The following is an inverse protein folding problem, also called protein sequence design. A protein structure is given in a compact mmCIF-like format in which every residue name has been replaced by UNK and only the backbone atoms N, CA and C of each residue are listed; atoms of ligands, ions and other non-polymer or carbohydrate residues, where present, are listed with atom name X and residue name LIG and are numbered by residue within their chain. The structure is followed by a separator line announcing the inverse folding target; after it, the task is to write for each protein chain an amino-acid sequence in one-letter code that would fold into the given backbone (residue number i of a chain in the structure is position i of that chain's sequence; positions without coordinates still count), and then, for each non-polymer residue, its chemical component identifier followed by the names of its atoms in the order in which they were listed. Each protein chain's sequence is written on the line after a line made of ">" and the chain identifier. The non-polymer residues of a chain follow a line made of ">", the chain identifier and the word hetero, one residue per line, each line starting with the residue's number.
data_IF_988019853616
#
_entry.id   IF_988019853616
#
_cell.length_a   1.000
_cell.length_b   1.000
_cell.length_c   1.000
_cell.angle_alpha   90.00
_cell.angle_beta   90.00
_cell.angle_gamma   90.00
#
_symmetry.space_group_name_H-M   'P 1'
#
loop_
_entity.id
_entity.type
_entity.pdbx_description
1 polymer ?
#
# COMPACT_ATOMS: atom_id res chain seq x y z
N UNK A 1 -5.44 0.51 5.02
CA UNK A 1 -4.48 0.01 4.39
C UNK A 1 -3.95 1.16 3.13
N UNK A 2 -2.59 0.79 2.98
CA UNK A 2 -1.51 1.29 1.94
C UNK A 2 -1.49 0.50 0.48
N UNK A 3 -1.33 0.90 -0.49
CA UNK A 3 -1.02 0.38 -1.94
C UNK A 3 0.51 0.56 -2.36
N UNK A 4 1.23 0.03 -2.91
CA UNK A 4 2.66 -0.55 -3.00
C UNK A 4 2.60 -0.55 -4.70
N UNK A 5 3.28 0.26 -5.25
CA UNK A 5 3.35 0.40 -6.76
C UNK A 5 4.83 -0.81 -7.15
N UNK A 6 4.68 -2.14 -7.90
CA UNK A 6 5.30 -2.54 -8.10
C UNK A 6 6.04 -2.62 -9.53
N UNK A 7 6.66 -3.26 -10.36
CA UNK A 7 7.93 -2.74 -11.21
C UNK A 7 6.78 -2.91 -12.60
N UNK A 8 6.84 -1.98 -13.21
CA UNK A 8 5.87 -2.21 -14.95
C UNK A 8 6.15 -2.31 -16.06
N UNK A 9 6.20 -3.94 -16.40
CA UNK A 9 7.37 -4.21 -17.55
C UNK A 9 6.35 -5.25 -18.17
N UNK A 10 6.81 -5.46 -19.74
CA UNK A 10 5.68 -6.05 -20.55
C UNK A 10 5.82 -7.65 -20.05
N UNK A 11 6.97 -8.12 -19.87
CA UNK A 11 7.00 -9.67 -18.67
C UNK A 11 6.61 -9.78 -18.26
N UNK A 12 6.11 -9.07 -17.23
CA UNK A 12 5.03 -9.15 -16.15
C UNK A 12 3.70 -9.12 -16.51
N UNK A 13 2.67 -9.91 -16.12
CA UNK A 13 1.22 -10.53 -16.53
C UNK A 13 0.99 -9.40 -14.98
N UNK A 14 -0.25 -8.03 -15.40
CA UNK A 14 -1.01 -8.03 -14.87
C UNK A 14 -2.72 -7.39 -15.26
N UNK A 15 -3.47 -7.30 -14.44
CA UNK A 15 -4.60 -7.03 -14.70
C UNK A 15 -4.34 -5.08 -15.30
N UNK A 16 -4.93 -4.58 -14.25
CA UNK A 16 -4.74 -2.80 -13.94
C UNK A 16 -3.58 -2.28 -14.22
N UNK A 17 -3.08 -2.59 -13.10
CA UNK A 17 -2.04 -2.03 -12.20
C UNK A 17 -1.02 -3.12 -11.78
N UNK A 18 0.13 -3.15 -11.93
CA UNK A 18 1.30 -4.06 -11.37
C UNK A 18 1.04 -3.75 -9.43
N UNK A 19 -0.11 -3.80 -8.56
CA UNK A 19 0.26 -3.13 -7.45
C UNK A 19 0.18 -4.73 -6.22
N UNK A 20 0.51 -4.29 -4.82
CA UNK A 20 -0.24 -5.17 -4.00
C UNK A 20 -1.02 -4.21 -2.79
N UNK A 21 -2.07 -4.89 -2.31
CA UNK A 21 -2.22 -3.81 -1.13
C UNK A 21 -2.03 -4.48 0.32
N UNK A 22 -2.22 -3.94 1.52
CA UNK A 22 -1.38 -4.06 2.65
C UNK A 22 -2.42 -3.37 4.03
N UNK A 23 -3.05 -4.71 4.69
CA UNK A 23 -3.97 -3.94 5.57
C UNK A 23 -2.69 -3.75 7.10
N UNK A 24 -2.67 -2.55 7.63
CA UNK A 24 -1.77 -2.38 8.81
C UNK A 24 -2.80 -2.76 10.00
N UNK A 25 -2.56 -3.48 10.93
CA UNK A 25 -3.36 -4.05 11.91
C UNK A 25 -2.28 -3.78 13.01
N UNK A 26 -3.05 -2.69 13.92
CA UNK A 26 -2.20 -2.54 15.78
C UNK A 26 -3.45 -3.44 16.85
N UNK A 27 -2.30 -4.60 16.65
CA UNK A 27 -2.91 -5.23 17.85
C UNK A 27 -1.80 -5.81 18.22
N UNK A 28 -2.14 -6.07 20.08
CA UNK A 28 -0.87 -6.71 21.00
C UNK A 28 -0.90 -8.19 20.79
N UNK A 29 -1.80 -8.71 20.73
CA UNK A 29 -1.56 -10.56 20.62
C UNK A 29 -1.77 -10.97 19.32
N UNK A 30 -0.51 -11.39 19.25
CA UNK A 30 0.19 -12.03 17.78
C UNK A 30 -0.94 -13.42 17.31
N UNK A 31 -1.79 -13.76 18.00
CA UNK A 31 -2.03 -15.05 17.41
C UNK A 31 -3.67 -14.24 16.40
N UNK A 32 -3.50 -13.01 16.63
CA UNK A 32 -4.44 -12.42 15.76
C UNK A 32 -3.86 -12.57 13.95
N UNK A 33 -2.39 -12.48 13.75
CA UNK A 33 -2.11 -13.26 12.53
C UNK A 33 -2.27 -13.78 11.82
N UNK A 34 -2.91 -15.49 13.15
CA UNK A 34 -2.87 -16.26 11.95
C UNK A 34 -4.44 -16.54 11.52
N UNK A 35 -5.58 -16.12 12.27
CA UNK A 35 -6.82 -15.77 12.56
C UNK A 35 -7.44 -14.84 10.98
N UNK A 36 -6.53 -13.21 11.20
CA UNK A 36 -6.09 -12.80 9.94
C UNK A 36 -6.29 -13.37 8.36
N UNK A 37 -4.99 -14.30 8.50
CA UNK A 37 -4.12 -14.53 7.86
C UNK A 37 -5.27 -16.03 7.02
N UNK A 38 -6.23 -16.79 7.63
CA UNK A 38 -6.82 -17.95 7.47
C UNK A 38 -8.12 -16.79 6.73
N UNK A 39 -8.71 -15.94 7.65
CA UNK A 39 -9.77 -15.17 6.80
C UNK A 39 -9.78 -14.60 5.64
N UNK A 40 -8.30 -13.84 5.41
CA UNK A 40 -8.26 -13.39 4.23
C UNK A 40 -8.32 -14.11 3.08
N UNK A 41 -7.17 -15.70 3.35
CA UNK A 41 -7.66 -16.70 2.44
C UNK A 41 -8.72 -17.05 2.18
N UNK A 42 -9.47 -17.30 2.92
CA UNK A 42 -11.03 -18.20 2.50
C UNK A 42 -12.02 -16.57 1.82
N UNK A 43 -11.56 -15.75 2.59
CA UNK A 43 -12.50 -14.41 1.70
C UNK A 43 -11.96 -14.24 0.10
N UNK A 44 -10.49 -14.87 -0.06
CA UNK A 44 -10.05 -14.21 -1.43
C UNK A 44 -10.65 -15.73 -2.04
N UNK A 45 -10.53 -16.90 -1.82
CA UNK A 45 -10.20 -18.30 -2.73
C UNK A 45 -12.05 -17.93 -2.98
N UNK A 46 -12.93 -17.56 -2.18
CA UNK A 46 -14.69 -17.41 -2.09
C UNK A 46 -14.80 -16.52 -3.40
N UNK A 47 -14.35 -14.92 -3.88
CA UNK A 47 -14.13 -14.39 -4.83
C UNK A 47 -13.19 -13.89 -5.72
N UNK A 48 -11.83 -14.25 -5.90
CA UNK A 48 -11.20 -14.02 -6.72
C UNK A 48 -11.19 -14.05 -8.47
N UNK A 49 -11.42 -13.22 -9.00
CA UNK A 49 -11.08 -13.31 -10.66
C UNK A 49 -10.94 -14.69 -11.44
N UNK A 50 -11.67 -15.04 -12.02
CA UNK A 50 -11.26 -16.01 -12.60
C UNK A 50 -10.25 -15.74 -13.43
N UNK A 51 -8.62 -16.71 -13.68
CA UNK A 51 -7.92 -16.18 -14.62
C UNK A 51 -6.69 -14.93 -13.77
N UNK A 52 -6.84 -14.43 -12.58
CA UNK A 52 -5.76 -14.59 -11.62
C UNK A 52 -5.13 -14.90 -10.81
N UNK A 53 -3.70 -14.53 -9.91
CA UNK A 53 -2.83 -15.61 -9.93
C UNK A 53 -2.96 -14.56 -8.17
N UNK A 54 -3.75 -14.92 -7.46
CA UNK A 54 -3.30 -14.63 -6.07
C UNK A 54 -2.30 -14.80 -5.27
N UNK A 55 -1.77 -13.95 -4.38
CA UNK A 55 -1.36 -14.41 -3.37
C UNK A 55 -1.62 -13.70 -1.83
N UNK A 56 -1.53 -14.24 -1.13
CA UNK A 56 -1.32 -14.09 0.50
C UNK A 56 -0.65 -13.97 1.62
N UNK A 57 0.12 -13.06 2.41
CA UNK A 57 0.83 -13.40 3.16
C UNK A 57 0.82 -12.43 4.58
N UNK A 58 0.81 -13.11 5.95
CA UNK A 58 0.88 -11.92 6.68
C UNK A 58 2.17 -12.06 7.46
N UNK A 59 2.47 -11.38 8.56
CA UNK A 59 4.07 -10.87 9.53
C UNK A 59 3.67 -10.33 10.16
N UNK A 60 4.39 -10.41 11.50
CA UNK A 60 4.69 -9.98 12.55
C UNK A 60 5.69 -8.53 12.18
N UNK A 61 5.82 -7.53 12.76
CA UNK A 61 6.90 -6.56 12.39
C UNK A 61 8.31 -7.01 12.44
N UNK A 62 8.18 -7.96 14.44
CA UNK A 62 9.53 -8.60 14.41
C UNK A 62 10.11 -9.21 13.13
N UNK A 63 9.33 -9.63 12.22
CA UNK A 63 9.70 -10.92 11.16
C UNK A 63 10.26 -10.18 9.92
N UNK A 64 9.64 -8.86 9.71
CA UNK A 64 10.48 -7.92 8.90
C UNK A 64 11.77 -7.66 9.07
N UNK A 65 13.05 -8.46 8.42
CA UNK A 65 13.80 -8.38 8.28
C UNK A 65 14.51 -7.53 7.31
N UNK A 66 15.91 -6.82 7.04
CA UNK A 66 16.56 -5.81 5.63
C UNK A 66 16.61 -6.61 4.67
N UNK A 67 16.56 -7.97 4.51
CA UNK A 67 16.94 -8.80 3.61
C UNK A 67 15.20 -8.73 2.73
N UNK A 68 14.03 -8.73 4.04
CA UNK A 68 12.85 -8.55 2.85
C UNK A 68 12.53 -7.31 2.56
N UNK A 69 13.14 -6.38 3.13
CA UNK A 69 13.01 -4.77 2.59
C UNK A 69 13.54 -4.57 1.23
N UNK A 70 14.90 -5.30 1.60
CA UNK A 70 15.77 -5.06 -0.30
C UNK A 70 15.07 -6.04 -1.23
N UNK A 71 14.38 -7.03 -0.64
CA UNK A 71 14.04 -7.72 -1.93
C UNK A 71 12.43 -6.90 -2.10
N UNK A 72 11.85 -5.94 -1.12
CA UNK A 72 10.55 -5.16 -1.97
C UNK A 72 10.81 -3.74 -2.60
N UNK A 73 12.41 -3.52 -2.43
CA UNK A 73 13.08 -2.60 -3.10
C UNK A 73 13.35 -3.10 -4.74
N UNK A 74 13.93 -4.06 -4.63
CA UNK A 74 14.33 -4.88 -5.78
C UNK A 74 12.74 -5.32 -6.67
N UNK A 75 11.94 -5.45 -5.85
CA UNK A 75 10.30 -5.40 -6.86
C UNK A 75 9.69 -4.75 -7.34
N UNK A 76 10.34 -3.31 -6.92
CA UNK A 76 9.91 -1.85 -7.84
C UNK A 76 10.66 -1.87 -9.29
N UNK A 77 11.60 -2.32 -9.42
CA UNK A 77 12.66 -2.00 -10.14
C UNK A 77 12.95 -3.52 -11.53
N UNK A 78 12.80 -4.49 -10.77
CA UNK A 78 13.42 -6.07 -11.46
C UNK A 78 12.39 -7.09 -11.36
N UNK A 79 12.41 -7.81 -12.10
CA UNK A 79 11.26 -8.84 -12.59
C UNK A 79 11.83 -10.00 -11.28
N UNK A 80 11.41 -10.57 -10.59
CA UNK A 80 11.59 -11.39 -9.25
C UNK A 80 10.75 -12.68 -10.27
N UNK A 81 11.56 -13.12 -9.34
CA UNK A 81 10.92 -15.23 -9.10
C UNK A 81 10.05 -15.16 -8.07
N UNK A 82 9.08 -16.31 -8.33
CA UNK A 82 8.71 -16.70 -6.78
C UNK A 82 9.34 -17.71 -6.28
N UNK A 83 10.31 -18.12 -5.98
CA UNK A 83 11.57 -18.78 -5.83
C UNK A 83 12.24 -18.18 -4.45
N UNK A 84 12.48 -17.14 -4.55
CA UNK A 84 13.05 -16.05 -3.89
C UNK A 84 11.77 -15.73 -2.83
N UNK A 85 10.72 -15.23 -3.10
CA UNK A 85 9.58 -15.13 -2.20
C UNK A 85 9.35 -16.20 -1.61
N UNK A 86 9.00 -17.30 -1.73
CA UNK A 86 8.92 -18.51 -1.11
C UNK A 86 10.09 -18.98 -0.04
N UNK A 87 11.67 -18.60 -0.39
CA UNK A 87 12.59 -18.81 0.57
C UNK A 87 12.83 -17.89 1.48
N UNK A 88 12.54 -16.52 0.98
CA UNK A 88 12.62 -15.35 2.41
C UNK A 88 11.51 -15.82 3.42
N UNK A 89 9.98 -15.97 3.00
CA UNK A 89 9.36 -16.39 3.68
C UNK A 89 9.35 -17.53 4.58
N UNK A 90 9.76 -18.36 4.73
CA UNK A 90 10.24 -19.52 5.03
C UNK A 90 11.56 -19.21 6.08
N UNK A 91 12.66 -18.72 5.79
CA UNK A 91 13.27 -18.12 6.53
C UNK A 91 13.04 -17.25 7.63
N UNK A 92 11.86 -16.61 7.18
CA UNK A 92 11.39 -15.34 8.25
C UNK A 92 10.38 -15.79 8.71
N UNK A 93 10.28 -17.23 8.70
CA UNK A 93 8.65 -17.87 9.44
C UNK A 93 7.48 -17.16 9.10
N UNK A 94 7.41 -16.57 7.61
CA UNK A 94 6.14 -15.61 7.30
C UNK A 94 5.39 -16.51 6.51
N UNK A 95 4.26 -17.02 6.68
CA UNK A 95 2.67 -17.84 6.70
C UNK A 95 2.66 -16.75 4.68
N UNK A 96 2.62 -17.70 3.66
CA UNK A 96 2.81 -17.36 2.43
C UNK A 96 2.00 -18.27 1.57
N UNK A 97 1.26 -17.73 1.19
CA UNK A 97 0.30 -18.44 -0.13
C UNK A 97 -0.02 -18.00 -1.12
N UNK A 98 -0.11 -18.64 -2.15
CA UNK A 98 -0.74 -18.38 -3.74
C UNK A 98 -1.98 -19.42 -3.70
N UNK A 99 -2.96 -18.94 -4.25
CA UNK A 99 -4.19 -18.89 -4.32
C UNK A 99 -5.10 -19.04 -5.32
N UNK A 100 -4.01 -18.89 -6.67
CA UNK A 100 -4.69 -19.18 -8.06
C UNK A 100 -3.59 -19.35 -8.93
N UNK A 101 -4.08 -19.77 -10.59
CA UNK A 101 -3.16 -19.84 -11.50
C UNK A 101 -1.49 -20.24 -11.17
N UNK A 102 -0.70 -19.35 -11.70
CA UNK A 102 0.95 -19.59 -11.18
C UNK A 102 1.57 -19.49 -10.23
N UNK A 103 1.08 -18.63 -9.27
CA UNK A 103 0.78 -18.58 -8.15
C UNK A 103 1.72 -17.35 -7.90
N UNK A 104 1.96 -16.38 -9.08
CA UNK A 104 3.02 -15.77 -8.88
C UNK A 104 2.61 -14.10 -7.83
N UNK A 105 1.48 -14.31 -7.55
CA UNK A 105 0.82 -13.26 -6.49
C UNK A 105 2.10 -13.27 -5.34
N UNK A 106 2.43 -14.11 -4.93
CA UNK A 106 3.15 -14.63 -4.09
C UNK A 106 4.25 -13.83 -3.93
N UNK A 107 4.62 -13.00 -5.03
CA UNK A 107 5.74 -11.95 -5.15
C UNK A 107 5.33 -10.96 -4.49
N UNK A 108 3.96 -10.30 -5.00
CA UNK A 108 3.38 -8.84 -4.50
C UNK A 108 3.07 -9.12 -3.23
N UNK A 109 2.92 -10.30 -2.54
CA UNK A 109 2.42 -10.18 -1.43
C UNK A 109 2.96 -10.05 0.14
N UNK A 110 4.84 -10.62 -0.39
CA UNK A 110 5.99 -10.46 -0.17
C UNK A 110 6.71 -9.29 -0.09
N UNK A 111 6.46 -8.20 -1.26
CA UNK A 111 7.14 -7.38 -1.80
C UNK A 111 5.94 -6.26 -0.96
N UNK A 112 4.65 -6.78 -0.80
CA UNK A 112 3.82 -5.77 0.19
C UNK A 112 4.29 -5.75 1.04
N UNK A 113 4.37 -6.45 2.07
CA UNK A 113 5.40 -6.66 3.49
C UNK A 113 6.14 -5.62 3.94
N UNK A 114 7.16 -5.81 2.45
CA UNK A 114 8.43 -5.20 2.90
C UNK A 114 8.20 -3.89 2.39
N UNK A 115 7.41 -3.32 1.70
CA UNK A 115 7.47 -1.77 1.10
C UNK A 115 6.49 -0.70 2.68
N UNK A 116 5.50 -1.64 3.06
CA UNK A 116 4.29 -1.16 3.87
C UNK A 116 5.15 -1.33 5.14
N UNK A 117 6.47 -1.92 6.10
CA UNK A 117 7.43 -2.24 6.83
C UNK A 117 8.06 -0.75 6.86
N UNK A 118 8.24 -0.27 5.55
CA UNK A 118 9.26 1.27 5.51
C UNK A 118 8.53 2.15 5.79
N UNK A 119 7.71 2.51 6.22
CA UNK A 119 6.64 3.71 6.11
C UNK A 119 6.85 4.57 5.38
N UNK A 120 7.25 4.89 4.33
CA UNK A 120 7.80 5.73 3.24
C UNK A 120 7.49 5.18 2.08
N UNK A 121 6.92 4.78 1.67
CA UNK A 121 6.34 3.94 0.37
C UNK A 121 4.98 4.10 0.05
N UNK A 122 4.48 3.81 -1.11
CA UNK A 122 2.90 3.48 -1.42
C UNK A 122 2.05 4.76 -1.18
N UNK A 123 0.44 4.47 -1.18
CA UNK A 123 -0.30 5.65 -0.73
C UNK A 123 -1.23 4.55 0.23
N UNK A 124 -2.20 5.66 0.94
CA UNK A 124 -2.95 5.00 1.39
C UNK A 124 -5.12 5.08 0.65
N UNK A 125 -5.10 3.95 0.59
CA UNK A 125 -6.47 3.53 -0.14
C UNK A 125 -7.51 3.92 0.98
N UNK A 126 -7.18 3.57 2.00
CA UNK A 126 -7.93 3.44 3.26
C UNK A 126 -7.22 4.12 4.39
N UNK A 127 -7.87 5.35 4.82
CA UNK A 127 -7.02 5.97 5.99
C UNK A 127 -8.49 7.22 7.05
N UNK A 128 -8.81 6.72 8.02
CA UNK A 128 -9.89 7.27 8.65
C UNK A 128 -10.63 7.58 7.79
N UNK A 129 -11.30 8.57 7.48
CA UNK A 129 -12.58 8.66 6.74
C UNK A 129 -11.88 9.67 4.86
N UNK A 130 -10.96 9.63 4.68
CA UNK A 130 -10.38 9.83 3.21
C UNK A 130 -10.98 9.31 1.91
N UNK A 131 -11.88 8.72 1.66
CA UNK A 131 -13.05 8.41 0.96
C UNK A 131 -13.91 8.90 0.84
N UNK A 132 -14.14 9.42 2.09
CA UNK A 132 -15.43 10.63 2.14
C UNK A 132 -15.39 11.94 1.39
N UNK A 133 -13.87 12.34 1.32
CA UNK A 133 -14.01 13.39 0.38
C UNK A 133 -13.21 12.94 -0.78
N UNK A 134 -14.36 13.25 -1.49
CA UNK A 134 -14.81 13.27 -3.32
C UNK A 134 -14.82 14.70 -4.21
N UNK A 135 -14.13 15.44 -3.79
CA UNK A 135 -14.34 16.92 -4.21
C UNK A 135 -13.35 17.66 -3.57
N UNK A 136 -13.76 19.06 -3.99
CA UNK A 136 -13.01 20.18 -2.96
C UNK A 136 -12.97 20.00 -1.50
N UNK A 137 -11.97 19.97 -0.48
CA UNK A 137 -12.21 19.82 0.69
C UNK A 137 -11.09 21.01 1.12
N UNK A 138 -11.62 21.49 2.69
CA UNK A 138 -10.77 22.22 3.43
C UNK A 138 -9.46 21.41 3.78
N UNK A 139 -8.54 21.98 4.11
CA UNK A 139 -7.25 21.94 4.70
C UNK A 139 -7.48 21.34 6.12
N UNK A 140 -8.23 21.82 7.12
CA UNK A 140 -8.79 21.41 8.07
C UNK A 140 -9.95 20.17 8.25
N UNK A 141 -10.36 19.79 7.47
CA UNK A 141 -11.59 18.94 7.25
C UNK A 141 -10.73 17.59 6.53
N UNK A 142 -9.44 17.32 6.00
CA UNK A 142 -8.70 16.19 5.32
C UNK A 142 -7.84 16.12 6.64
N UNK A 143 -7.28 17.29 7.47
CA UNK A 143 -6.76 16.79 8.61
C UNK A 143 -7.79 16.36 9.96
N UNK A 144 -8.92 16.31 9.86
CA UNK A 144 -9.44 15.42 10.84
C UNK A 144 -10.23 14.45 10.21
N UNK A 145 -10.37 14.41 8.68
CA UNK A 145 -10.38 12.91 8.14
C UNK A 145 -9.30 11.70 8.32
N UNK A 146 -7.98 12.02 8.81
CA UNK A 146 -7.32 11.23 9.39
C UNK A 146 -5.77 11.55 8.72
N UNK A 147 -5.49 12.71 7.48
CA UNK A 147 -4.16 12.98 7.18
C UNK A 147 -3.24 14.01 8.16
N UNK A 148 -2.35 13.35 8.46
CA UNK A 148 -1.54 13.95 9.43
C UNK A 148 -0.92 15.48 8.99
N UNK A 149 -0.57 15.56 7.59
CA UNK A 149 -0.42 16.94 7.31
C UNK A 149 -0.29 17.14 5.96
N UNK A 150 -0.33 18.22 5.12
CA UNK A 150 -0.76 18.85 3.87
C UNK A 150 0.43 19.15 3.57
N UNK A 151 1.44 18.95 3.18
CA UNK A 151 2.92 19.82 2.21
C UNK A 151 2.55 20.46 0.60
N UNK A 152 3.01 21.28 0.68
CA UNK A 152 3.19 21.77 -0.91
C UNK A 152 4.97 21.25 -1.14
N UNK A 153 4.78 20.66 -2.70
CA UNK A 153 5.72 20.25 -3.21
C UNK A 153 7.12 21.18 -3.23
N UNK A 154 6.66 22.74 -3.54
CA UNK A 154 7.88 23.59 -3.11
C UNK A 154 8.20 23.96 -1.78
N UNK A 155 7.91 22.89 -0.44
CA UNK A 155 8.49 22.75 0.56
C UNK A 155 7.64 23.09 1.83
N UNK A 156 6.67 24.36 1.82
CA UNK A 156 6.60 24.62 2.79
C UNK A 156 5.11 23.78 3.13
N UNK A 157 4.48 23.01 4.41
CA UNK A 157 3.48 22.69 4.69
C UNK A 157 2.34 24.11 5.05
N UNK A 158 1.16 23.39 4.53
CA UNK A 158 -0.12 24.27 4.41
C UNK A 158 -1.05 23.46 5.50
N UNK A 159 -1.30 24.84 6.19
CA UNK A 159 -2.51 24.85 7.07
C UNK A 159 -3.69 25.08 6.78
N UNK A 160 -4.01 25.87 5.86
CA UNK A 160 -5.36 26.48 5.48
C UNK A 160 -5.46 26.33 3.96
N UNK A 161 -6.78 26.65 3.56
CA UNK A 161 -7.26 26.38 2.03
C UNK A 161 -8.21 25.33 1.68
N UNK A 162 -8.06 25.48 0.09
CA UNK A 162 -9.21 24.38 -0.02
C UNK A 162 -7.74 23.61 -1.35
N UNK A 163 -8.30 22.18 -0.96
CA UNK A 163 -7.41 21.44 -2.14
C UNK A 163 -8.68 21.16 -2.94
N UNK A 164 -8.15 21.12 -4.01
CA UNK A 164 -8.87 20.99 -5.07
C UNK A 164 -9.05 19.50 -5.25
N UNK A 165 -9.25 18.36 -4.66
CA UNK A 165 -9.53 16.96 -5.27
C UNK A 165 -10.86 16.96 -6.05
N UNK A 166 -10.48 15.91 -7.37
CA UNK A 166 -11.10 15.97 -8.67
C UNK A 166 -12.79 15.54 -8.07
N UNK A 167 -13.90 15.34 -8.49
CA UNK A 167 -14.58 14.99 -8.67
C UNK A 167 -15.15 13.42 -8.36
N UNK A 168 -15.43 12.44 -7.42
CA UNK A 168 -15.35 11.21 -6.88
C UNK A 168 -13.84 10.56 -7.00
N UNK A 169 -13.12 11.52 -6.81
CA UNK A 169 -11.61 10.48 -6.59
C UNK A 169 -11.32 10.83 -5.00
N UNK A 170 -10.86 10.09 -4.18
CA UNK A 170 -10.15 10.37 -2.64
C UNK A 170 -8.77 11.18 -3.16
N UNK A 171 -8.86 12.01 -2.02
CA UNK A 171 -7.51 12.23 -1.46
C UNK A 171 -6.14 11.15 -1.72
N UNK A 172 -4.74 11.28 -2.39
CA UNK A 172 -3.91 10.19 -2.69
C UNK A 172 -2.58 10.51 -1.67
N UNK A 173 -3.15 10.72 -0.14
CA UNK A 173 -1.92 10.73 0.98
C UNK A 173 -0.87 9.41 0.96
N UNK A 174 0.21 9.72 0.97
CA UNK A 174 1.43 8.76 1.08
C UNK A 174 1.99 9.01 2.67
N UNK A 175 2.21 7.53 2.79
CA UNK A 175 3.72 7.36 3.97
C UNK A 175 4.86 8.58 3.88
N UNK A 176 4.72 8.88 4.90
CA UNK A 176 5.86 9.75 5.43
C UNK A 176 6.42 9.53 6.65
N UNK A 177 7.46 8.98 7.02
CA UNK A 177 8.11 8.61 7.94
C UNK A 177 6.79 8.07 9.22
N UNK A 178 6.04 7.04 8.39
CA UNK A 178 4.96 6.96 9.28
C UNK A 178 3.84 7.74 9.57
N UNK A 179 3.63 9.08 8.65
CA UNK A 179 2.70 9.88 8.63
C UNK A 179 2.46 9.98 7.42
N UNK A 180 1.30 9.93 7.42
CA UNK A 180 0.13 9.98 6.39
C UNK A 180 -0.17 11.38 5.71
N UNK A 181 0.79 12.47 4.75
CA UNK A 181 1.33 12.89 4.12
C UNK A 181 0.31 13.47 2.72
N UNK A 182 -0.53 14.49 2.20
CA UNK A 182 -0.90 14.37 1.55
C UNK A 182 -0.10 15.77 0.72
N UNK A 183 0.04 15.92 -0.49
CA UNK A 183 1.26 16.50 -1.30
C UNK A 183 0.47 17.36 -2.01
N UNK A 184 0.18 18.51 -1.82
CA UNK A 184 0.04 19.46 -3.28
C UNK A 184 0.82 20.27 -3.56
N UNK A 185 0.75 20.66 -4.67
CA UNK A 185 0.94 21.88 -5.76
C UNK A 185 0.29 23.25 -5.82
N UNK A 186 0.83 24.50 -5.58
CA UNK A 186 -0.19 25.64 -5.39
C UNK A 186 0.04 26.04 -6.66
N UNK A 187 -1.16 26.49 -7.45
CA UNK A 187 -1.08 26.86 -9.04
C UNK A 187 -2.11 28.02 -8.86
N UNK A 188 -2.25 29.36 -9.09
CA UNK A 188 -3.27 30.34 -9.47
C UNK A 188 -3.54 30.82 -8.16
N UNK A 189 -3.17 30.61 -6.98
CA UNK A 189 -3.54 30.64 -5.24
C UNK A 189 -4.45 29.85 -4.86
N UNK A 190 -4.37 28.70 -5.65
CA UNK A 190 -5.38 27.05 -5.33
C UNK A 190 -4.09 25.67 -5.39
N UNK A 191 -4.23 24.92 -4.68
CA UNK A 191 -3.74 23.88 -3.97
C UNK A 191 -4.72 22.46 -5.05
N UNK A 192 -4.01 22.06 -5.39
CA UNK A 192 -4.04 20.88 -6.56
C UNK A 192 -3.30 19.67 -5.76
N UNK A 193 -4.04 18.11 -5.89
CA UNK A 193 -3.28 17.57 -4.89
C UNK A 193 -2.69 16.45 -5.88
N UNK A 194 -1.20 16.44 -5.95
CA UNK A 194 -0.46 15.70 -6.67
C UNK A 194 -0.06 13.96 -5.81
N UNK A 195 -0.03 13.15 -7.54
CA UNK A 195 -0.07 11.80 -6.92
C UNK A 195 1.47 11.72 -7.28
N UNK A 196 1.82 11.28 -5.71
CA UNK A 196 3.82 10.28 -5.49
C UNK A 196 3.20 9.48 -5.86
N UNK A 197 3.80 8.72 -7.15
CA UNK A 197 4.46 7.22 -6.74
C UNK A 197 5.83 6.21 -5.70
#
# INVERSE_FOLDING_TARGET
>A
MTRHQLYVHEDIPYTSHNSCGVIHICEENPRIAAYVFSLAQDMMLDDFIDGSDPGVAVALTEQIAPSLVAYGRDAQHTILDQIRARTLARNLNIPLLGLGGTEDGVIGAMAGLALASTRNDGRFLQLGKIRDFTGPSTVEELLAGGIDEVWNIAGPRVTSGTVQNPEGKSPKACPVNGRAILFVEERDGELFPIKRD
#
